data_IF_055411768808
#
_entry.id   IF_055411768808
#
_cell.length_a   1.000
_cell.length_b   1.000
_cell.length_c   1.000
_cell.angle_alpha   90.00
_cell.angle_beta   90.00
_cell.angle_gamma   90.00
#
_symmetry.space_group_name_H-M   'P 1'
#
loop_
_entity.id
_entity.type
_entity.pdbx_description
1 polymer ?
#
# COMPACT_ATOMS: atom_id res chain seq x y z
N UNK A 1 2.19 32.51 -74.21
CA UNK A 1 -0.09 32.42 -74.33
C UNK A 1 0.39 31.05 -72.78
N UNK A 2 -0.25 31.48 -71.70
CA UNK A 2 -0.55 30.49 -70.80
C UNK A 2 -1.40 29.59 -72.00
N UNK A 3 -1.01 28.26 -71.41
CA UNK A 3 -2.45 27.22 -71.75
C UNK A 3 -3.14 27.06 -70.61
N UNK A 4 -4.97 27.19 -70.96
CA UNK A 4 -5.98 27.39 -69.91
C UNK A 4 -5.51 25.79 -69.27
N UNK A 5 -5.28 25.23 -69.75
CA UNK A 5 -4.51 23.53 -69.04
C UNK A 5 -3.51 23.63 -68.14
N UNK A 6 -2.69 24.35 -68.59
CA UNK A 6 -1.36 24.55 -67.55
C UNK A 6 -1.85 25.55 -65.87
N UNK A 7 -2.97 26.67 -66.17
CA UNK A 7 -3.43 27.34 -65.73
C UNK A 7 -4.11 26.85 -64.49
N UNK A 8 -4.94 25.73 -65.13
CA UNK A 8 -5.76 24.82 -64.34
C UNK A 8 -5.22 23.80 -63.38
N UNK A 9 -4.11 23.02 -64.19
CA UNK A 9 -2.95 22.17 -63.74
C UNK A 9 -2.94 22.82 -62.22
N UNK A 10 -2.23 24.05 -62.44
CA UNK A 10 -1.23 24.48 -61.25
C UNK A 10 -2.49 24.93 -60.12
N UNK A 11 -3.80 25.15 -60.53
CA UNK A 11 -4.91 25.81 -59.54
C UNK A 11 -5.23 24.36 -58.60
N UNK A 12 -5.57 22.96 -59.60
CA UNK A 12 -5.68 21.80 -58.64
C UNK A 12 -4.46 21.68 -57.98
N UNK A 13 -3.39 21.87 -58.45
CA UNK A 13 -2.20 21.07 -57.62
C UNK A 13 -2.41 22.50 -56.60
N UNK A 14 -2.09 23.81 -56.24
CA UNK A 14 -2.58 24.71 -55.31
C UNK A 14 -3.32 24.41 -54.26
N UNK A 15 -4.98 23.94 -54.75
CA UNK A 15 -5.84 23.40 -54.01
C UNK A 15 -5.57 22.19 -53.15
N UNK A 16 -4.67 21.07 -53.73
CA UNK A 16 -4.86 19.93 -52.97
C UNK A 16 -3.99 20.12 -52.42
N UNK A 17 -3.06 21.20 -52.58
CA UNK A 17 -1.53 21.22 -51.48
C UNK A 17 -2.14 21.97 -50.23
N UNK A 18 -3.09 22.68 -50.38
CA UNK A 18 -4.15 23.64 -49.42
C UNK A 18 -4.73 22.80 -48.57
N UNK A 19 -5.42 22.07 -49.02
CA UNK A 19 -6.16 20.66 -48.39
C UNK A 19 -5.88 19.90 -47.93
N UNK A 20 -4.42 19.12 -48.34
CA UNK A 20 -3.15 18.66 -47.53
C UNK A 20 -2.70 19.05 -46.43
N UNK A 21 -2.41 20.38 -46.41
CA UNK A 21 -2.05 21.31 -45.44
C UNK A 21 -3.10 21.39 -44.47
N UNK A 22 -4.14 21.60 -44.75
CA UNK A 22 -5.60 21.67 -43.84
C UNK A 22 -5.77 20.48 -42.92
N UNK A 23 -5.58 19.41 -43.70
CA UNK A 23 -5.58 18.30 -43.25
C UNK A 23 -4.81 17.57 -42.20
N UNK A 24 -3.16 17.99 -42.97
CA UNK A 24 -2.26 18.17 -42.17
C UNK A 24 -2.41 18.18 -40.61
N UNK A 25 -2.80 19.99 -40.90
CA UNK A 25 -3.00 20.69 -38.86
C UNK A 25 -4.42 20.13 -38.40
N UNK A 26 -4.73 19.78 -38.93
CA UNK A 26 -6.47 19.18 -38.17
C UNK A 26 -5.91 17.46 -37.29
N UNK A 27 -4.78 17.22 -38.22
CA UNK A 27 -4.46 15.58 -37.83
C UNK A 27 -3.28 15.88 -36.50
N UNK A 28 -2.63 16.84 -36.93
CA UNK A 28 -1.55 17.57 -35.13
C UNK A 28 -2.29 17.99 -34.19
N UNK A 29 -3.32 18.71 -34.73
CA UNK A 29 -4.42 19.16 -33.64
C UNK A 29 -5.17 18.12 -32.94
N UNK A 30 -5.63 17.32 -33.52
CA UNK A 30 -6.21 16.10 -32.77
C UNK A 30 -5.26 15.22 -31.78
N UNK A 31 -4.05 15.36 -32.49
CA UNK A 31 -2.72 14.38 -31.42
C UNK A 31 -2.56 14.84 -30.98
N UNK A 32 -1.98 16.38 -30.58
CA UNK A 32 -1.62 17.33 -29.69
C UNK A 32 -2.67 17.16 -28.61
N UNK A 33 -4.31 17.35 -28.86
CA UNK A 33 -5.07 17.20 -28.16
C UNK A 33 -5.41 15.92 -27.36
N UNK A 34 -5.17 14.80 -27.76
CA UNK A 34 -4.76 13.16 -27.00
C UNK A 34 -3.90 13.07 -26.06
N UNK A 35 -2.72 13.69 -26.82
CA UNK A 35 -1.51 13.54 -26.23
C UNK A 35 -1.33 14.32 -24.88
N UNK A 36 -2.26 15.63 -24.67
CA UNK A 36 -2.46 16.37 -23.45
C UNK A 36 -3.63 15.92 -22.68
N UNK A 37 -4.86 14.98 -23.36
CA UNK A 37 -5.48 14.17 -22.45
C UNK A 37 -5.11 12.93 -21.34
N UNK A 38 -4.29 11.92 -22.61
CA UNK A 38 -3.69 10.96 -22.40
C UNK A 38 -2.85 11.53 -21.13
N UNK A 39 -1.53 12.23 -20.94
CA UNK A 39 -0.86 13.17 -19.87
C UNK A 39 -1.74 13.45 -18.50
N UNK A 40 -2.81 14.36 -18.77
CA UNK A 40 -3.84 14.61 -17.77
C UNK A 40 -4.69 13.28 -17.36
N UNK A 41 -4.26 12.14 -17.99
CA UNK A 41 -4.92 10.98 -17.34
C UNK A 41 -4.17 10.27 -15.92
N UNK A 42 -2.66 10.31 -17.44
CA UNK A 42 -1.83 9.65 -16.37
C UNK A 42 -1.57 10.73 -15.39
N UNK A 43 -1.15 11.79 -15.21
CA UNK A 43 -1.17 12.40 -13.92
C UNK A 43 -2.34 11.90 -13.17
N UNK A 44 -3.51 12.28 -13.46
CA UNK A 44 -4.33 11.45 -12.38
C UNK A 44 -4.25 9.98 -11.64
N UNK A 45 -3.90 9.17 -12.63
CA UNK A 45 -3.62 7.75 -11.80
C UNK A 45 -2.51 8.00 -11.08
N UNK A 46 -1.78 8.36 -11.44
CA UNK A 46 -0.73 9.11 -10.61
C UNK A 46 -0.71 9.34 -9.42
N UNK A 47 -1.55 10.55 -9.13
CA UNK A 47 -2.04 10.89 -7.84
C UNK A 47 -2.67 9.75 -6.87
N UNK A 48 -3.58 9.05 -7.74
CA UNK A 48 -4.28 8.08 -7.13
C UNK A 48 -3.53 6.77 -6.89
N UNK A 49 -2.76 6.32 -7.19
CA UNK A 49 -1.84 5.29 -7.01
C UNK A 49 -1.35 6.02 -5.82
N UNK A 50 -0.32 7.51 -5.61
CA UNK A 50 0.39 7.75 -4.34
C UNK A 50 -0.90 7.89 -3.53
N UNK A 51 -1.51 8.49 -3.58
CA UNK A 51 -2.93 8.57 -2.33
C UNK A 51 -2.85 7.56 -2.08
N UNK A 52 -2.95 6.27 -2.83
CA UNK A 52 -3.80 4.65 -2.22
C UNK A 52 -2.64 4.05 -1.25
N UNK A 53 -1.01 4.92 -1.87
CA UNK A 53 -0.04 3.76 -1.34
C UNK A 53 0.03 4.64 0.32
N UNK A 54 0.07 5.35 0.07
CA UNK A 54 -0.29 6.42 1.49
C UNK A 54 -0.68 5.83 3.01
N UNK A 55 -2.35 5.44 2.07
CA UNK A 55 -3.35 4.95 2.85
C UNK A 55 -2.94 3.57 3.04
N UNK A 56 -2.13 2.61 2.49
CA UNK A 56 -2.22 1.60 2.70
C UNK A 56 -1.01 1.58 3.59
N UNK A 57 -0.21 2.21 3.40
CA UNK A 57 1.16 2.42 4.21
C UNK A 57 0.80 2.62 6.00
N UNK A 58 -0.08 3.83 5.73
CA UNK A 58 -0.80 3.93 6.79
C UNK A 58 -1.75 3.20 7.79
N UNK A 59 -2.10 2.38 6.67
CA UNK A 59 -3.26 0.83 7.65
C UNK A 59 -2.43 0.38 8.15
N UNK A 60 -1.04 -0.34 7.20
CA UNK A 60 0.05 -1.24 7.95
C UNK A 60 0.72 -0.83 8.91
N UNK A 61 1.48 0.28 8.92
CA UNK A 61 1.56 0.77 10.10
C UNK A 61 0.59 0.81 11.33
N UNK A 62 -0.83 1.35 11.26
CA UNK A 62 -1.58 1.09 12.74
C UNK A 62 -1.46 -0.45 12.76
N UNK A 63 -2.11 -1.37 11.74
CA UNK A 63 -1.80 -2.77 12.10
C UNK A 63 -0.53 -3.30 12.72
N UNK A 64 0.85 -3.50 12.48
CA UNK A 64 1.72 -3.70 13.10
C UNK A 64 2.12 -2.76 14.45
N UNK A 65 1.43 -1.39 14.84
CA UNK A 65 1.41 -1.15 16.13
C UNK A 65 1.04 -1.48 17.20
N UNK A 66 -0.43 -1.95 16.47
CA UNK A 66 -1.94 -3.08 17.16
C UNK A 66 -1.38 -4.49 17.45
N UNK A 67 -0.27 -5.24 16.34
CA UNK A 67 -0.06 -5.96 16.52
C UNK A 67 0.91 -6.81 17.48
N UNK A 68 2.39 -5.41 17.79
CA UNK A 68 3.17 -5.46 18.46
C UNK A 68 2.34 -4.96 20.26
N UNK A 69 1.60 -4.40 20.05
CA UNK A 69 0.28 -4.06 21.64
C UNK A 69 0.42 -5.21 21.51
N UNK A 70 -0.02 -5.84 20.86
CA UNK A 70 -1.14 -6.91 21.28
C UNK A 70 -0.17 -8.26 21.91
N UNK A 71 1.47 -8.53 21.06
CA UNK A 71 1.96 -9.01 21.46
C UNK A 71 2.62 -9.10 22.62
N UNK A 72 3.03 -7.57 22.98
CA UNK A 72 3.76 -7.03 24.25
C UNK A 72 2.75 -7.64 25.58
N UNK A 73 1.44 -7.39 25.42
CA UNK A 73 0.30 -7.80 26.16
C UNK A 73 0.24 -9.33 26.72
N UNK A 74 0.40 -10.04 25.52
CA UNK A 74 0.07 -11.57 25.57
C UNK A 74 1.67 -11.77 26.38
N UNK A 75 2.67 -11.35 25.85
CA UNK A 75 3.98 -11.37 26.60
C UNK A 75 3.92 -11.39 27.94
N UNK A 76 3.89 -10.17 28.71
CA UNK A 76 3.60 -9.60 29.87
C UNK A 76 2.80 -11.19 30.50
N UNK A 77 1.53 -11.19 29.85
CA UNK A 77 0.20 -12.38 30.46
C UNK A 77 0.99 -13.52 30.86
N UNK A 78 1.90 -14.35 29.99
CA UNK A 78 2.47 -15.15 29.86
C UNK A 78 3.41 -15.01 31.02
N UNK A 79 4.16 -13.60 30.83
CA UNK A 79 5.57 -13.57 32.25
C UNK A 79 4.51 -13.96 33.39
N UNK A 80 3.62 -13.40 33.66
CA UNK A 80 3.08 -13.30 35.08
C UNK A 80 2.40 -14.59 35.44
N UNK A 81 1.55 -15.17 34.37
CA UNK A 81 1.56 -16.62 34.98
C UNK A 81 2.77 -17.29 34.61
N UNK A 82 3.67 -17.16 34.31
CA UNK A 82 4.64 -17.82 34.60
C UNK A 82 5.22 -18.24 36.06
N UNK A 83 5.44 -16.90 36.65
CA UNK A 83 6.17 -16.07 37.86
C UNK A 83 5.29 -16.44 38.92
N UNK A 84 3.29 -17.00 38.92
CA UNK A 84 2.46 -17.12 39.30
C UNK A 84 2.80 -18.50 39.72
N UNK A 85 3.07 -19.23 38.85
CA UNK A 85 3.06 -20.80 38.66
C UNK A 85 4.02 -21.19 39.50
N UNK A 86 5.22 -20.58 39.35
CA UNK A 86 6.65 -20.61 40.08
C UNK A 86 6.56 -20.70 41.37
N UNK A 87 5.99 -19.38 41.77
CA UNK A 87 5.32 -18.94 43.04
C UNK A 87 4.04 -19.78 43.63
N UNK A 88 3.06 -19.99 43.22
CA UNK A 88 2.51 -21.15 43.72
C UNK A 88 2.93 -22.77 43.94
N UNK A 89 3.88 -23.26 43.06
CA UNK A 89 4.60 -24.21 42.75
C UNK A 89 5.71 -24.28 44.66
N UNK A 90 6.12 -23.30 44.31
CA UNK A 90 7.06 -23.04 45.44
C UNK A 90 6.62 -23.18 46.90
N UNK A 91 4.99 -22.03 46.75
CA UNK A 91 4.83 -22.17 48.24
C UNK A 91 4.09 -23.45 48.31
N UNK A 92 2.93 -24.22 47.87
CA UNK A 92 2.82 -25.27 47.63
C UNK A 92 3.91 -26.67 48.23
N UNK A 93 5.34 -26.37 47.76
CA UNK A 93 6.54 -27.41 47.99
C UNK A 93 6.61 -27.38 49.19
N UNK A 94 7.00 -25.51 49.67
CA UNK A 94 7.49 -25.70 51.24
C UNK A 94 6.25 -25.99 52.28
N UNK A 95 5.07 -25.92 51.79
CA UNK A 95 3.84 -26.25 52.45
C UNK A 95 4.12 -28.04 52.68
N UNK A 96 4.25 -28.29 52.09
CA UNK A 96 4.06 -29.97 51.79
C UNK A 96 5.24 -30.56 52.83
N UNK A 97 6.67 -29.50 52.42
CA UNK A 97 7.72 -30.22 53.12
C UNK A 97 7.45 -29.72 54.67
N UNK A 98 6.82 -28.32 54.98
CA UNK A 98 6.58 -28.58 56.75
C UNK A 98 5.50 -29.47 57.33
N UNK A 99 4.51 -29.96 56.28
CA UNK A 99 3.44 -31.19 57.05
C UNK A 99 4.32 -32.34 56.57
N UNK A 100 4.97 -32.66 56.17
CA UNK A 100 5.83 -33.99 56.13
C UNK A 100 6.80 -33.76 57.04
N UNK A 101 7.22 -32.61 57.96
CA UNK A 101 8.51 -32.70 58.80
C UNK A 101 7.44 -32.06 60.33
N UNK A 102 6.20 -32.19 60.03
CA UNK A 102 5.29 -32.14 61.41
C UNK A 102 5.13 -33.37 61.60
N UNK A 103 4.56 -34.26 60.37
CA UNK A 103 4.35 -35.69 60.29
C UNK A 103 5.29 -36.35 60.73
N UNK A 104 6.09 -36.26 60.66
CA UNK A 104 7.51 -37.41 61.59
C UNK A 104 7.95 -36.74 62.72
N UNK A 105 7.81 -35.44 62.99
CA UNK A 105 7.95 -35.08 64.41
C UNK A 105 6.85 -36.01 65.55
N UNK A 106 5.24 -35.84 64.99
CA UNK A 106 4.60 -36.84 65.28
C UNK A 106 4.30 -37.75 65.53
N UNK A 107 5.16 -38.73 64.59
CA UNK A 107 5.47 -40.66 64.57
C UNK A 107 6.84 -40.55 65.36
N UNK A 108 7.73 -39.55 65.42
CA UNK A 108 8.81 -39.81 66.66
C UNK A 108 8.18 -39.13 68.08
N UNK A 109 6.75 -39.07 68.61
CA UNK A 109 6.65 -38.92 69.86
C UNK A 109 5.68 -40.17 69.99
#
# INVERSE_FOLDING_TARGET
MENKLDVLTKKLYEEGVDKANQEAEKIIAQAKEKAAKLIAEAEEQAKGIKAGAATEVENMKKKAESEMTLSARQAITALKQSITSLISGEVAGNIAKAGFKDEAFVQEM
#
